data_IF_003870695791
#
_entry.id   IF_003870695791
#
_cell.length_a   1.000
_cell.length_b   1.000
_cell.length_c   1.000
_cell.angle_alpha   90.00
_cell.angle_beta   90.00
_cell.angle_gamma   90.00
#
_symmetry.space_group_name_H-M   'P 1'
#
loop_
_entity.id
_entity.type
_entity.pdbx_description
1 polymer ?
#
# COMPACT_ATOMS: atom_id res chain seq x y z
N UNK A 1 -16.18 -17.15 -22.26
CA UNK A 1 -14.75 -16.28 -22.06
C UNK A 1 -14.42 -15.89 -21.50
N UNK A 2 -13.17 -16.57 -20.65
CA UNK A 2 -12.85 -16.01 -19.32
C UNK A 2 -12.04 -14.41 -19.50
N UNK A 3 -12.79 -14.00 -18.90
CA UNK A 3 -11.39 -12.80 -18.55
C UNK A 3 -10.00 -13.03 -18.31
N UNK A 4 -9.18 -13.24 -19.68
CA UNK A 4 -7.54 -12.77 -19.05
C UNK A 4 -7.16 -11.83 -17.62
N UNK A 5 -7.25 -12.51 -16.88
CA UNK A 5 -6.59 -11.59 -15.65
C UNK A 5 -5.07 -10.81 -16.16
N UNK A 6 -5.14 -9.35 -16.46
CA UNK A 6 -3.82 -8.72 -16.44
C UNK A 6 -2.66 -9.26 -15.65
N UNK A 7 -1.61 -9.54 -16.57
CA UNK A 7 -0.22 -10.53 -15.84
C UNK A 7 0.02 -9.37 -14.98
N UNK A 8 -0.12 -7.92 -14.50
CA UNK A 8 0.10 -7.77 -13.77
C UNK A 8 -0.72 -7.69 -12.35
N UNK A 9 -1.22 -8.58 -12.29
CA UNK A 9 -2.26 -9.66 -10.89
C UNK A 9 -1.96 -10.72 -11.36
N UNK A 10 -0.86 -11.18 -10.35
CA UNK A 10 -0.94 -12.58 -9.91
C UNK A 10 -1.89 -12.82 -8.98
N UNK A 11 -2.81 -13.15 -9.39
CA UNK A 11 -4.29 -12.79 -7.79
C UNK A 11 -3.27 -13.89 -6.05
N UNK A 12 -2.55 -15.49 -7.00
CA UNK A 12 -1.84 -16.02 -6.07
C UNK A 12 -0.77 -15.43 -5.26
N UNK A 13 -0.27 -14.67 -5.35
CA UNK A 13 0.86 -13.73 -4.40
C UNK A 13 0.31 -12.71 -3.70
N UNK A 14 -0.51 -12.36 -2.85
CA UNK A 14 -1.03 -11.36 -1.70
C UNK A 14 -0.31 -10.94 -1.64
N UNK A 15 1.12 -11.20 -1.17
CA UNK A 15 2.02 -10.27 -0.55
C UNK A 15 2.74 -9.21 -1.95
N UNK A 16 2.93 -9.58 -3.15
CA UNK A 16 3.38 -9.14 -4.20
C UNK A 16 2.50 -8.20 -4.96
N UNK A 17 1.26 -8.73 -4.96
CA UNK A 17 0.06 -7.79 -5.10
C UNK A 17 -0.13 -6.71 -4.32
N UNK A 18 0.24 -7.10 -2.80
CA UNK A 18 0.39 -5.86 -1.94
C UNK A 18 0.97 -4.89 -2.19
N UNK A 19 2.29 -4.96 -2.60
CA UNK A 19 3.48 -4.07 -3.08
C UNK A 19 3.44 -3.76 -4.43
N UNK A 20 2.69 -4.21 -5.49
CA UNK A 20 2.24 -3.70 -6.51
C UNK A 20 0.94 -2.55 -6.23
N UNK A 21 0.58 -2.90 -5.08
CA UNK A 21 -0.56 -1.78 -4.80
C UNK A 21 -0.03 -0.62 -4.35
N UNK A 22 1.03 -0.98 -3.27
CA UNK A 22 1.82 0.42 -2.70
C UNK A 22 2.80 1.14 -3.81
N UNK A 23 3.09 0.89 -4.77
CA UNK A 23 3.91 1.25 -5.57
C UNK A 23 2.77 1.94 -7.05
N UNK A 24 1.57 1.64 -6.66
CA UNK A 24 0.66 2.02 -7.61
C UNK A 24 0.87 1.15 -8.81
N UNK A 25 1.40 0.14 -9.31
CA UNK A 25 1.53 -0.14 -10.72
C UNK A 25 0.49 -0.97 -11.07
N UNK A 26 -0.76 -0.86 -10.63
CA UNK A 26 -2.17 -0.83 -11.19
C UNK A 26 -2.48 0.26 -12.29
N UNK A 27 -2.52 1.39 -11.75
CA UNK A 27 -3.06 2.66 -12.11
C UNK A 27 -3.26 2.78 -13.58
N UNK A 28 -2.76 1.83 -14.59
CA UNK A 28 -2.69 2.21 -15.77
C UNK A 28 -3.84 1.60 -16.55
N UNK A 29 -5.31 1.46 -15.99
CA UNK A 29 -6.58 0.76 -16.05
C UNK A 29 -6.99 2.13 -17.17
N UNK A 30 -6.89 1.74 -18.25
CA UNK A 30 -7.99 1.77 -19.43
C UNK A 30 -9.13 3.19 -19.82
N UNK A 31 -8.83 4.40 -19.06
CA UNK A 31 -9.66 5.21 -19.36
C UNK A 31 -8.70 6.84 -19.47
N UNK A 32 -7.53 6.43 -19.84
CA UNK A 32 -6.49 7.90 -19.82
C UNK A 32 -6.46 9.12 -18.75
N UNK A 33 -7.47 9.01 -17.41
CA UNK A 33 -7.62 9.75 -16.65
C UNK A 33 -6.63 9.46 -15.07
N UNK A 34 -5.83 10.62 -14.68
CA UNK A 34 -5.13 10.17 -13.54
C UNK A 34 -5.61 10.52 -12.54
N UNK A 35 -6.78 9.73 -12.14
CA UNK A 35 -7.29 10.33 -11.29
C UNK A 35 -8.01 9.20 -10.26
N UNK A 36 -6.86 7.97 -9.89
CA UNK A 36 -6.49 6.88 -8.67
C UNK A 36 -5.34 7.61 -8.31
N UNK A 37 -5.01 7.95 -7.13
CA UNK A 37 -3.89 8.17 -6.22
C UNK A 37 -3.95 8.84 -4.93
N UNK A 38 -5.36 8.37 -4.36
CA UNK A 38 -5.16 9.12 -2.94
C UNK A 38 -5.36 7.98 -1.96
N UNK A 39 -5.89 6.91 -2.36
CA UNK A 39 -5.48 5.25 -1.50
C UNK A 39 -4.66 5.00 -0.52
N UNK A 40 -4.05 3.35 -0.86
CA UNK A 40 -2.52 2.93 -0.34
C UNK A 40 -1.60 3.72 -0.79
N UNK A 41 -1.44 3.82 -2.24
CA UNK A 41 -0.12 4.66 -2.98
C UNK A 41 0.16 5.93 -2.69
N UNK A 42 -1.20 6.98 -2.43
CA UNK A 42 -1.08 7.93 -1.25
C UNK A 42 -0.38 7.78 0.19
N UNK A 43 -0.92 6.93 0.59
CA UNK A 43 -0.47 6.93 2.45
C UNK A 43 0.87 6.64 1.76
N UNK A 44 1.55 5.75 0.77
CA UNK A 44 3.14 5.16 0.94
C UNK A 44 3.67 6.17 0.19
N UNK A 45 3.17 7.14 -0.48
CA UNK A 45 3.73 8.86 -1.25
C UNK A 45 3.96 9.40 0.51
N UNK A 46 3.26 9.58 1.45
CA UNK A 46 3.35 10.62 2.16
C UNK A 46 4.63 9.79 3.21
N UNK A 47 4.55 8.36 3.39
CA UNK A 47 5.67 7.50 3.97
C UNK A 47 7.17 8.52 3.27
N UNK A 48 6.98 7.91 1.86
CA UNK A 48 7.88 8.32 0.93
C UNK A 48 9.11 10.25 1.14
N UNK A 49 7.30 10.54 1.44
CA UNK A 49 8.03 12.29 1.47
C UNK A 49 8.07 12.71 2.63
N UNK A 50 8.19 11.96 3.97
CA UNK A 50 8.35 11.92 5.46
C UNK A 50 7.12 12.44 6.01
N UNK A 51 6.02 12.62 5.79
CA UNK A 51 4.79 12.88 6.49
C UNK A 51 4.44 11.68 7.19
N UNK A 52 4.65 10.16 7.14
CA UNK A 52 4.51 9.36 8.00
C UNK A 52 5.47 8.74 8.33
N UNK A 53 6.04 8.52 9.69
CA UNK A 53 7.22 7.69 10.05
C UNK A 53 7.38 6.29 9.44
N UNK A 54 6.59 5.59 9.77
CA UNK A 54 6.21 4.42 9.73
C UNK A 54 4.88 3.83 9.65
N UNK A 55 4.93 2.92 8.19
CA UNK A 55 3.05 2.41 8.02
C UNK A 55 3.39 0.67 7.89
N UNK A 56 2.25 -0.21 8.53
CA UNK A 56 1.94 -1.26 8.13
C UNK A 56 0.67 -1.13 7.67
N UNK A 57 0.70 -2.11 6.79
CA UNK A 57 -0.96 -2.95 6.09
C UNK A 57 -1.24 -4.54 6.38
N UNK A 58 -1.93 -5.13 6.87
CA UNK A 58 -2.16 -6.07 6.64
C UNK A 58 -3.28 -6.50 5.72
N UNK A 59 -3.61 -7.11 5.31
CA UNK A 59 -4.57 -7.75 4.17
C UNK A 59 -4.62 -8.61 3.89
N UNK A 60 -6.20 -9.65 4.08
CA UNK A 60 -6.44 -11.07 4.18
C UNK A 60 -5.23 -11.74 4.81
N UNK A 61 -4.43 -12.69 3.83
CA UNK A 61 -2.93 -13.00 3.97
C UNK A 61 -1.72 -12.41 3.74
N UNK A 62 -1.53 -11.48 3.71
CA UNK A 62 -0.64 -10.37 3.14
C UNK A 62 -0.41 -9.36 4.38
N UNK A 63 1.23 -8.92 4.37
CA UNK A 63 1.45 -7.60 5.26
C UNK A 63 2.73 -6.85 4.17
N UNK A 64 2.56 -5.77 4.47
CA UNK A 64 3.51 -5.21 3.86
C UNK A 64 4.02 -3.81 4.96
N UNK A 65 5.31 -3.76 5.18
CA UNK A 65 5.74 -3.18 5.88
C UNK A 65 6.79 -1.94 4.84
N UNK A 66 6.34 -1.21 4.21
CA UNK A 66 7.39 -0.09 3.35
C UNK A 66 8.19 -0.02 3.52
N UNK A 67 8.41 0.85 4.63
CA UNK A 67 9.85 0.94 5.39
C UNK A 67 10.69 0.30 5.13
N UNK A 68 10.49 -1.18 5.56
CA UNK A 68 11.77 -1.93 5.62
C UNK A 68 11.35 -2.92 4.05
N UNK A 69 11.20 -2.40 3.29
CA UNK A 69 10.91 -3.32 1.92
C UNK A 69 10.31 -4.77 2.22
N UNK A 70 9.62 -4.84 3.04
CA UNK A 70 9.20 -6.27 3.62
C UNK A 70 7.83 -6.13 3.17
N UNK A 71 7.37 -7.57 2.67
CA UNK A 71 6.56 -7.75 1.77
C UNK A 71 6.17 -9.19 2.44
N UNK A 72 5.15 -9.81 2.94
CA UNK A 72 4.88 -11.29 3.13
C UNK A 72 3.87 -12.12 3.25
N UNK A 73 3.54 -13.34 3.15
CA UNK A 73 2.62 -13.99 3.34
C UNK A 73 2.11 -14.25 4.80
N UNK A 74 1.23 -14.23 5.36
CA UNK A 74 1.03 -14.25 6.98
C UNK A 74 0.41 -15.60 6.40
N UNK A 75 0.87 -16.63 7.72
CA UNK A 75 0.31 -17.90 7.77
C UNK A 75 -1.08 -18.10 8.77
N UNK A 76 -1.74 -17.00 9.08
CA UNK A 76 -2.80 -16.72 10.01
C UNK A 76 -3.92 -15.45 8.89
N UNK A 77 -4.95 -15.66 7.92
CA UNK A 77 -5.60 -15.09 7.33
C UNK A 77 -6.62 -14.25 8.37
N UNK A 78 -6.54 -12.22 8.38
CA UNK A 78 -7.55 -11.67 8.24
C UNK A 78 -8.42 -11.39 7.43
N UNK A 79 -9.59 -11.54 7.60
CA UNK A 79 -11.03 -11.52 6.58
C UNK A 79 -11.20 -9.85 7.48
N UNK A 80 -9.78 -8.78 6.19
CA UNK A 80 -10.26 -7.57 6.10
C UNK A 80 -9.31 -6.63 5.94
N UNK A 81 -8.99 -5.79 6.27
CA UNK A 81 -7.57 -4.59 6.19
C UNK A 81 -7.66 -3.50 7.03
N UNK A 82 -6.36 -4.18 8.31
CA UNK A 82 -5.93 -3.36 9.14
C UNK A 82 -4.32 -2.20 8.66
N UNK A 83 -4.96 -1.08 9.18
CA UNK A 83 -3.69 -0.48 8.77
C UNK A 83 -3.27 0.50 10.04
N UNK A 84 -1.63 0.71 10.30
CA UNK A 84 -1.23 1.41 11.07
C UNK A 84 -0.38 2.43 10.47
N UNK A 85 -0.43 3.68 11.28
CA UNK A 85 0.35 4.63 11.08
C UNK A 85 0.78 5.13 11.88
N UNK A 86 2.14 5.45 12.14
CA UNK A 86 2.81 6.02 13.06
C UNK A 86 3.32 7.74 12.43
N UNK A 87 3.55 8.73 13.00
CA UNK A 87 3.98 9.86 13.16
C UNK A 87 4.82 10.55 14.24
N UNK A 88 6.25 10.99 13.75
CA UNK A 88 6.78 10.94 15.23
C UNK A 88 7.08 12.53 15.04
N UNK A 89 7.94 13.30 15.92
CA UNK A 89 8.53 14.43 15.99
C UNK A 89 9.31 14.82 14.72
N UNK A 90 9.89 13.56 13.92
CA UNK A 90 10.35 14.03 12.61
C UNK A 90 9.90 14.71 11.79
N UNK A 91 9.16 14.03 11.38
CA UNK A 91 7.63 14.15 10.01
C UNK A 91 7.73 15.59 10.02
N UNK A 92 7.92 16.03 8.63
CA UNK A 92 7.21 17.11 8.18
C UNK A 92 6.10 18.22 8.12
N UNK A 93 5.84 19.21 8.75
CA UNK A 93 5.06 19.89 9.10
C UNK A 93 4.05 19.24 9.68
N UNK A 94 4.42 18.43 11.30
CA UNK A 94 3.69 18.67 12.12
C UNK A 94 2.76 19.30 12.77
N UNK A 95 1.36 19.11 12.93
CA UNK A 95 0.26 20.33 13.58
C UNK A 95 1.58 21.15 14.69
N UNK A 96 1.86 22.56 14.23
CA UNK A 96 2.49 23.10 15.08
C UNK A 96 2.04 23.21 16.80
N UNK A 97 3.17 22.35 17.29
CA UNK A 97 3.02 22.32 19.04
C UNK A 97 2.43 23.94 19.50
N UNK A 98 0.92 24.61 19.33
CA UNK A 98 0.49 25.50 19.91
C UNK A 98 1.47 25.79 20.98
#
# INVERSE_FOLDING_TARGET
>A
MGKEISPWCNPQNHAELLKNIFEGTFHKTVTGKEYRGKGIPGIYNRLKTGYISNLVLISNDSMGKPNEDKYEILDNKLNGTFVYIEIDAQCKNLPLAV
#
